data_IF_391473419504
#
_entry.id   IF_391473419504
#
_cell.length_a   1.000
_cell.length_b   1.000
_cell.length_c   1.000
_cell.angle_alpha   90.00
_cell.angle_beta   90.00
_cell.angle_gamma   90.00
#
_symmetry.space_group_name_H-M   'P 1'
#
loop_
_entity.id
_entity.type
_entity.pdbx_description
1 polymer ?
#
# COMPACT_ATOMS: atom_id res chain seq x y z
N UNK A 1 -22.66 10.38 5.89
CA UNK A 1 -22.73 9.29 4.82
C UNK A 1 -21.09 9.17 3.87
N UNK A 2 -20.24 8.27 3.40
CA UNK A 2 -19.14 8.57 2.94
C UNK A 2 -19.73 8.91 1.58
N UNK A 3 -18.29 9.19 0.87
CA UNK A 3 -18.30 9.35 -0.89
C UNK A 3 -17.01 8.71 -1.23
N UNK A 4 -16.71 7.40 -2.14
CA UNK A 4 -15.94 6.76 -2.34
C UNK A 4 -15.92 7.17 -4.06
N UNK A 5 -15.34 8.32 -4.02
CA UNK A 5 -15.00 8.21 -5.29
C UNK A 5 -14.15 7.30 -6.62
N UNK A 6 -14.23 7.05 -7.54
CA UNK A 6 -13.40 6.07 -8.26
C UNK A 6 -13.75 6.69 -9.89
N UNK A 7 -12.56 6.15 -10.68
CA UNK A 7 -12.30 6.27 -11.79
C UNK A 7 -13.02 4.91 -12.99
N UNK A 8 -13.33 4.71 -14.36
CA UNK A 8 -13.27 4.19 -15.02
C UNK A 8 -12.25 3.52 -16.06
N UNK A 9 -11.44 2.14 -15.67
CA UNK A 9 -10.94 1.93 -16.81
C UNK A 9 -11.59 0.63 -17.59
N UNK A 10 -10.74 0.71 -18.31
CA UNK A 10 -11.27 -0.56 -19.74
C UNK A 10 -10.91 -2.18 -18.54
N UNK A 11 -12.08 -3.00 -19.06
CA UNK A 11 -11.62 -4.13 -18.22
C UNK A 11 -10.70 -5.24 -19.12
N UNK A 12 -9.69 -5.40 -18.43
CA UNK A 12 -8.86 -6.36 -19.43
C UNK A 12 -8.77 -7.87 -19.82
N UNK A 13 -9.64 -8.52 -18.66
CA UNK A 13 -10.20 -9.58 -18.96
C UNK A 13 -10.96 -10.36 -20.02
N UNK A 14 -12.11 -8.76 -20.14
CA UNK A 14 -12.90 -9.20 -21.73
C UNK A 14 -12.81 -8.35 -22.57
N UNK A 15 -11.24 -8.77 -23.21
CA UNK A 15 -10.95 -8.02 -24.59
C UNK A 15 -12.19 -7.30 -25.94
N UNK A 16 -13.09 -8.29 -25.66
CA UNK A 16 -14.36 -8.56 -27.02
C UNK A 16 -15.20 -7.49 -26.57
N UNK A 17 -15.67 -7.01 -25.27
CA UNK A 17 -16.11 -5.87 -25.06
C UNK A 17 -15.66 -4.70 -24.92
N UNK A 18 -15.50 -3.77 -26.02
CA UNK A 18 -15.28 -2.65 -25.58
C UNK A 18 -16.33 -1.27 -24.77
N UNK A 19 -17.01 -1.72 -24.12
CA UNK A 19 -18.13 -1.10 -23.14
C UNK A 19 -17.51 -1.83 -21.84
N UNK A 20 -17.10 -2.55 -21.74
CA UNK A 20 -16.36 -3.24 -20.55
C UNK A 20 -15.57 -2.46 -19.74
N UNK A 21 -16.22 -1.90 -18.27
CA UNK A 21 -15.42 -1.10 -17.39
C UNK A 21 -15.18 -1.51 -16.07
N UNK A 22 -13.95 -1.00 -15.52
CA UNK A 22 -14.13 -1.86 -14.15
C UNK A 22 -13.58 -0.48 -13.41
N UNK A 23 -14.28 -0.40 -12.27
CA UNK A 23 -14.28 1.09 -11.34
C UNK A 23 -12.67 0.75 -10.18
N UNK A 24 -11.85 1.71 -10.55
CA UNK A 24 -11.23 1.42 -9.69
C UNK A 24 -11.00 2.71 -9.09
N UNK A 25 -10.95 2.72 -7.15
CA UNK A 25 -11.00 3.73 -6.53
C UNK A 25 -10.08 4.75 -6.28
N UNK A 26 -10.17 6.15 -6.18
CA UNK A 26 -9.45 7.05 -6.03
C UNK A 26 -8.51 6.87 -4.40
N UNK A 27 -7.45 6.40 -4.67
CA UNK A 27 -6.97 6.88 -3.76
C UNK A 27 -6.43 8.29 -3.30
N UNK A 28 -7.08 8.25 -1.65
CA UNK A 28 -6.52 9.64 -1.22
C UNK A 28 -5.15 10.12 -0.21
N UNK A 29 -4.11 8.43 -0.91
CA UNK A 29 -2.95 8.28 -0.20
C UNK A 29 -3.18 7.36 1.22
N UNK A 30 -2.32 7.25 1.64
CA UNK A 30 -1.78 6.18 3.16
C UNK A 30 -1.99 7.30 4.38
N UNK A 31 -2.51 6.43 5.44
CA UNK A 31 -3.13 7.46 6.75
C UNK A 31 -2.12 5.95 7.93
N UNK A 32 -1.44 6.81 9.05
CA UNK A 32 -1.01 6.07 10.16
C UNK A 32 -2.52 6.35 11.34
N UNK A 33 -1.61 5.58 12.45
CA UNK A 33 -2.39 5.96 13.93
C UNK A 33 -2.69 7.53 14.13
N UNK A 34 -1.22 8.38 14.11
CA UNK A 34 -1.29 9.97 14.11
C UNK A 34 -2.04 10.25 13.29
N UNK A 35 -2.72 10.02 12.53
CA UNK A 35 -3.78 10.71 11.32
C UNK A 35 -4.77 10.62 11.69
N UNK A 36 -5.38 9.26 12.13
CA UNK A 36 -6.27 8.92 12.70
C UNK A 36 -6.66 9.88 14.13
N UNK A 37 -5.51 9.81 14.92
CA UNK A 37 -5.93 10.50 15.96
C UNK A 37 -5.86 11.72 15.95
N UNK A 38 -5.10 12.32 14.98
CA UNK A 38 -5.48 13.85 14.41
C UNK A 38 -6.71 14.13 14.02
N UNK A 39 -7.92 13.39 12.92
CA UNK A 39 -8.80 13.40 12.87
C UNK A 39 -10.12 13.34 14.00
N UNK A 40 -9.96 12.26 14.89
CA UNK A 40 -10.31 12.08 16.20
C UNK A 40 -10.29 13.18 17.09
N UNK A 41 -9.08 14.28 17.06
CA UNK A 41 -8.86 15.43 17.66
C UNK A 41 -10.11 16.20 17.38
N UNK A 42 -9.75 16.75 15.98
CA UNK A 42 -10.65 17.43 15.33
C UNK A 42 -12.07 17.09 15.38
N UNK A 43 -12.95 15.99 15.96
CA UNK A 43 -13.86 15.77 16.08
C UNK A 43 -14.40 15.75 17.62
N UNK A 44 -13.02 16.53 18.13
CA UNK A 44 -13.72 17.03 19.73
C UNK A 44 -12.51 16.04 20.77
N UNK A 45 -11.91 14.60 20.89
CA UNK A 45 -11.33 14.41 21.55
C UNK A 45 -10.01 14.90 22.32
N UNK A 46 -10.35 14.92 23.65
CA UNK A 46 -9.65 15.66 24.49
C UNK A 46 -8.53 14.73 24.90
N UNK A 47 -8.30 13.61 25.02
CA UNK A 47 -7.27 13.00 25.12
C UNK A 47 -5.99 13.00 24.63
N UNK A 48 -4.57 13.97 25.11
CA UNK A 48 -3.13 14.29 24.74
C UNK A 48 -3.08 12.78 23.28
N UNK A 49 -2.49 13.19 22.47
CA UNK A 49 -1.58 12.08 20.94
C UNK A 49 -0.83 11.60 21.32
N UNK A 50 0.01 11.47 22.21
CA UNK A 50 0.72 10.70 22.88
C UNK A 50 0.00 9.40 24.07
N UNK A 51 -0.87 9.58 24.33
CA UNK A 51 -1.65 8.78 25.34
C UNK A 51 -2.50 7.73 23.96
N UNK A 52 -2.99 8.53 23.45
CA UNK A 52 -4.04 7.60 22.47
C UNK A 52 -3.12 7.33 22.01
N UNK A 53 -1.76 7.24 21.39
CA UNK A 53 -0.69 6.79 20.57
C UNK A 53 -0.67 5.19 21.11
N UNK A 54 0.05 5.61 23.11
CA UNK A 54 0.29 4.50 23.16
C UNK A 54 -0.73 3.51 24.03
N UNK A 55 -1.97 3.80 24.44
CA UNK A 55 -3.29 3.01 24.39
C UNK A 55 -3.52 2.24 23.39
N UNK A 56 -3.10 3.15 21.83
CA UNK A 56 -4.05 2.07 20.64
C UNK A 56 -2.08 0.87 20.45
N UNK A 57 -1.32 1.29 20.54
CA UNK A 57 -0.26 0.67 20.37
C UNK A 57 -0.48 -0.73 21.81
N UNK A 58 -1.14 -0.33 22.61
CA UNK A 58 -1.10 -1.58 23.60
C UNK A 58 -2.26 -2.37 23.51
N UNK A 59 -3.28 -1.45 22.43
CA UNK A 59 -4.43 -2.63 22.09
C UNK A 59 -3.89 -3.96 20.95
N UNK A 60 -2.79 -2.85 20.10
CA UNK A 60 -2.43 -3.60 19.12
C UNK A 60 -1.81 -4.71 19.26
N UNK A 61 -0.86 -4.78 20.46
CA UNK A 61 0.02 -5.79 21.30
C UNK A 61 -0.59 -6.76 21.44
N UNK A 62 -2.06 -6.42 22.30
CA UNK A 62 -2.36 -7.51 23.38
C UNK A 62 -3.49 -8.22 21.94
N UNK A 63 -3.93 -7.75 21.23
CA UNK A 63 -4.82 -8.34 20.35
C UNK A 63 -4.09 -9.35 19.11
N UNK A 64 -2.69 -8.52 18.69
CA UNK A 64 -1.97 -9.71 18.10
C UNK A 64 -1.31 -11.08 18.83
N UNK A 65 -0.91 -10.80 20.27
CA UNK A 65 -0.40 -11.98 21.55
C UNK A 65 -1.99 -12.62 21.82
N UNK A 66 -3.14 -12.23 21.54
CA UNK A 66 -4.69 -13.17 21.91
C UNK A 66 -4.29 -14.35 20.62
N UNK A 67 -4.48 -13.56 19.66
CA UNK A 67 -4.75 -14.03 17.53
C UNK A 67 -3.53 -15.33 17.97
N UNK A 68 -2.12 -14.74 18.40
CA UNK A 68 -1.52 -15.46 18.54
C UNK A 68 -1.46 -16.64 19.51
N UNK A 69 -1.97 -16.47 20.80
CA UNK A 69 -2.54 -17.58 21.71
C UNK A 69 -3.69 -18.36 20.99
N UNK A 70 -4.13 -18.12 19.94
CA UNK A 70 -5.50 -19.22 19.60
C UNK A 70 -6.96 -19.08 19.43
N UNK A 71 -6.88 -17.34 19.92
CA UNK A 71 -8.24 -16.82 20.14
C UNK A 71 -8.20 -15.92 18.63
N UNK A 72 -10.10 -16.39 18.79
CA UNK A 72 -10.55 -15.19 17.13
C UNK A 72 -10.52 -14.16 18.18
N UNK A 73 -10.17 -12.95 17.53
CA UNK A 73 -10.39 -11.82 17.77
C UNK A 73 -10.85 -10.50 16.70
N UNK A 74 -12.45 -9.94 17.30
CA UNK A 74 -13.50 -9.47 16.65
C UNK A 74 -13.04 -7.87 17.48
N UNK A 75 -12.64 -6.82 16.63
CA UNK A 75 -12.90 -5.80 17.12
C UNK A 75 -13.65 -4.24 16.74
N UNK A 76 -14.73 -5.03 15.63
CA UNK A 76 -15.91 -4.19 15.11
C UNK A 76 -15.56 -3.86 13.45
N UNK A 77 -14.42 -3.40 13.72
CA UNK A 77 -13.80 -3.37 12.48
C UNK A 77 -12.87 -4.50 11.50
N UNK A 78 -12.02 -4.98 12.63
CA UNK A 78 -11.75 -6.53 11.51
C UNK A 78 -11.87 -7.73 13.22
N UNK A 79 -12.09 -8.74 12.11
CA UNK A 79 -12.18 -10.49 12.28
C UNK A 79 -10.68 -10.96 11.91
N UNK A 80 -10.41 -11.64 13.39
CA UNK A 80 -8.41 -12.22 13.52
C UNK A 80 -9.38 -13.32 13.73
N UNK A 81 -8.35 -14.21 12.83
CA UNK A 81 -8.07 -15.82 12.87
C UNK A 81 -6.89 -16.49 12.94
N UNK A 82 -6.59 -16.88 13.87
CA UNK A 82 -4.87 -17.62 13.36
C UNK A 82 -5.10 -18.98 12.43
N UNK A 83 -4.03 -18.96 11.67
CA UNK A 83 -4.33 -20.23 10.78
C UNK A 83 -2.32 -20.93 10.65
N UNK A 84 -2.25 -21.88 10.14
CA UNK A 84 -1.30 -22.44 9.42
C UNK A 84 -0.89 -22.62 8.51
N UNK A 85 0.05 -22.54 7.92
CA UNK A 85 -0.24 -22.70 6.54
C UNK A 85 1.35 -23.88 6.23
N UNK A 86 0.89 -24.44 5.04
CA UNK A 86 2.11 -25.54 4.40
C UNK A 86 1.21 -26.63 4.56
N UNK A 87 1.40 -27.75 4.07
CA UNK A 87 1.13 -29.15 4.48
C UNK A 87 2.18 -30.50 5.31
N UNK A 88 1.82 -30.79 6.13
CA UNK A 88 2.75 -31.65 7.21
C UNK A 88 2.10 -32.80 6.65
N UNK A 89 3.53 -33.69 6.59
CA UNK A 89 4.03 -34.97 6.51
C UNK A 89 4.23 -35.92 7.60
N UNK A 90 5.18 -35.23 8.00
CA UNK A 90 5.58 -36.22 9.69
C UNK A 90 5.11 -35.61 10.34
N UNK A 91 3.88 -34.67 10.84
CA UNK A 91 3.15 -34.48 12.05
C UNK A 91 3.75 -33.98 13.07
N UNK A 92 5.11 -32.87 12.50
CA UNK A 92 6.36 -32.45 13.20
C UNK A 92 6.20 -30.76 12.53
N UNK A 93 6.56 -29.64 13.32
CA UNK A 93 6.65 -28.42 12.65
C UNK A 93 8.14 -28.19 11.87
N UNK A 94 7.80 -27.44 10.63
CA UNK A 94 9.08 -27.31 10.06
C UNK A 94 8.90 -26.28 9.38
N UNK A 95 9.99 -24.94 10.28
CA UNK A 95 9.95 -23.61 9.77
C UNK A 95 10.47 -23.26 8.72
N UNK A 96 10.94 -24.24 7.56
CA UNK A 96 11.05 -24.17 6.53
C UNK A 96 9.95 -24.34 5.15
N UNK A 97 8.71 -25.14 5.52
CA UNK A 97 8.10 -25.50 5.00
C UNK A 97 6.29 -25.18 6.01
N UNK A 98 6.25 -24.66 6.93
CA UNK A 98 5.69 -23.98 7.91
C UNK A 98 5.47 -22.74 8.18
N UNK A 99 4.15 -21.91 8.11
CA UNK A 99 4.32 -20.39 8.89
C UNK A 99 3.09 -20.88 9.55
N UNK A 100 3.11 -19.47 10.52
CA UNK A 100 2.10 -18.62 11.05
C UNK A 100 1.39 -17.58 10.32
N UNK A 101 0.08 -17.55 9.85
CA UNK A 101 -0.46 -16.32 9.47
C UNK A 101 -1.69 -16.14 10.15
N UNK A 102 -2.26 -14.57 9.90
CA UNK A 102 -3.61 -14.31 10.55
C UNK A 102 -4.40 -14.26 9.65
N UNK A 103 -5.69 -14.73 9.37
CA UNK A 103 -6.46 -14.54 8.17
C UNK A 103 -7.27 -13.07 9.19
N UNK A 104 -7.22 -11.97 8.15
CA UNK A 104 -8.09 -10.55 8.10
C UNK A 104 -9.10 -10.68 7.46
N UNK A 105 -10.74 -10.83 8.47
CA UNK A 105 -12.09 -10.13 7.32
C UNK A 105 -12.34 -8.82 7.94
N UNK A 106 -13.30 -8.21 7.18
CA UNK A 106 -14.08 -7.11 7.03
C UNK A 106 -14.81 -7.15 8.58
N UNK A 107 -14.96 -6.99 9.55
CA UNK A 107 -15.96 -6.77 10.50
C UNK A 107 -17.19 -6.06 10.46
N UNK A 108 -17.96 -6.23 11.56
CA UNK A 108 -19.71 -5.77 11.27
C UNK A 108 -19.70 -4.59 11.31
N UNK A 109 -18.58 -3.82 11.31
CA UNK A 109 -19.23 -2.04 11.11
C UNK A 109 -18.24 -1.45 9.92
N UNK A 110 -17.32 -2.15 9.51
CA UNK A 110 -16.59 -1.57 8.23
C UNK A 110 -17.48 -2.27 7.04
N UNK A 111 -18.36 -3.42 7.50
CA UNK A 111 -19.19 -3.96 6.15
C UNK A 111 -20.26 -2.68 6.23
N UNK A 112 -21.09 -2.30 7.47
CA UNK A 112 -22.29 -0.95 7.38
C UNK A 112 -21.58 -0.59 6.22
N UNK A 113 -20.41 0.30 7.12
CA UNK A 113 -20.23 1.72 6.14
C UNK A 113 -19.88 1.58 5.71
N UNK A 114 -19.50 0.38 4.68
CA UNK A 114 -19.05 0.11 2.84
C UNK A 114 -20.31 0.21 2.28
N UNK A 115 -21.69 -0.54 2.65
CA UNK A 115 -22.74 -0.85 2.31
C UNK A 115 -23.37 0.74 2.36
N UNK A 116 -23.17 1.46 3.08
CA UNK A 116 -23.78 3.18 3.32
C UNK A 116 -23.10 4.25 2.48
N UNK A 117 -21.93 3.65 1.90
CA UNK A 117 -21.03 4.67 1.09
C UNK A 117 -21.61 5.11 -0.59
N UNK A 118 -21.82 6.11 -0.75
CA UNK A 118 -22.00 6.53 -2.12
C UNK A 118 -20.81 6.35 -3.04
N UNK A 119 -21.08 5.67 -4.27
CA UNK A 119 -19.78 6.04 -5.21
C UNK A 119 -20.24 6.73 -6.11
N UNK A 120 -19.05 8.12 -6.26
CA UNK A 120 -18.80 8.91 -6.97
C UNK A 120 -17.77 8.62 -8.48
N UNK A 121 -18.60 8.35 -9.63
CA UNK A 121 -17.54 8.00 -11.09
C UNK A 121 -17.34 9.63 -11.89
N UNK A 122 -15.71 9.58 -11.52
CA UNK A 122 -15.06 10.87 -11.97
C UNK A 122 -15.30 11.03 -13.34
N UNK A 123 -15.18 9.94 -14.04
CA UNK A 123 -15.34 9.42 -15.62
C UNK A 123 -14.58 8.19 -16.19
N UNK A 124 -13.97 8.19 -17.10
CA UNK A 124 -12.81 7.38 -17.89
C UNK A 124 -11.80 7.90 -17.41
N UNK A 125 -10.58 6.96 -16.83
CA UNK A 125 -9.42 7.42 -16.40
C UNK A 125 -8.47 7.44 -17.30
N UNK A 126 -7.98 9.07 -17.44
CA UNK A 126 -7.31 9.63 -19.28
C UNK A 126 -6.03 9.20 -18.79
N UNK A 127 -4.83 9.17 -18.20
CA UNK A 127 -3.61 8.37 -17.58
C UNK A 127 -3.80 6.77 -17.43
N UNK A 128 -3.21 6.24 -18.62
CA UNK A 128 -2.64 4.96 -18.79
C UNK A 128 -1.99 4.62 -17.47
N UNK A 129 -0.96 5.66 -16.47
CA UNK A 129 -0.21 5.31 -15.59
C UNK A 129 -0.59 4.69 -14.84
N UNK A 130 -0.23 3.44 -14.19
CA UNK A 130 -0.57 2.55 -12.93
C UNK A 130 0.79 2.00 -12.59
N UNK A 131 1.06 1.80 -11.00
CA UNK A 131 1.66 0.67 -10.31
C UNK A 131 1.08 -0.52 -10.24
N UNK A 132 1.58 -1.24 -10.33
CA UNK A 132 1.18 -3.16 -10.10
C UNK A 132 1.76 -3.48 -8.82
N UNK A 133 2.52 -4.04 -9.02
CA UNK A 133 3.42 -4.43 -7.97
C UNK A 133 4.70 -3.95 -7.69
N UNK A 134 5.46 -4.68 -6.60
CA UNK A 134 6.92 -4.35 -6.12
C UNK A 134 7.26 -5.69 -5.80
N UNK A 135 8.77 -6.39 -5.75
CA UNK A 135 8.82 -7.39 -5.52
C UNK A 135 10.21 -6.79 -5.06
N UNK A 136 10.77 -7.76 -3.75
CA UNK A 136 12.22 -7.62 -3.31
C UNK A 136 12.97 -9.16 -4.15
N UNK A 137 14.10 -8.09 -4.51
CA UNK A 137 15.03 -9.07 -5.51
C UNK A 137 15.69 -9.93 -4.78
N UNK A 138 16.18 -9.73 -3.09
CA UNK A 138 16.61 -10.96 -2.60
C UNK A 138 16.12 -11.99 -1.13
N UNK A 139 14.37 -11.61 -1.48
CA UNK A 139 13.53 -12.62 -0.81
C UNK A 139 13.13 -13.22 -1.63
N UNK A 140 12.41 -12.58 -2.99
CA UNK A 140 12.00 -12.93 -4.44
C UNK A 140 10.26 -12.34 -4.18
N UNK A 141 9.95 -11.96 -2.65
CA UNK A 141 8.06 -11.79 -2.31
C UNK A 141 8.21 -10.60 -2.72
N UNK A 142 6.70 -10.48 -3.32
CA UNK A 142 5.87 -9.67 -3.54
C UNK A 142 4.75 -9.08 -2.82
N UNK A 143 4.90 -9.36 -1.31
CA UNK A 143 3.97 -9.16 -0.46
C UNK A 143 4.19 -7.84 0.32
N UNK A 144 4.91 -7.10 -0.38
CA UNK A 144 5.29 -5.51 0.06
C UNK A 144 6.02 -5.24 1.16
N UNK A 145 6.87 -6.59 1.44
CA UNK A 145 7.91 -6.54 2.37
C UNK A 145 9.44 -5.84 1.07
N UNK A 146 10.47 -5.43 1.50
CA UNK A 146 11.23 -4.56 0.95
C UNK A 146 12.70 -4.96 2.24
N UNK A 147 13.65 -5.44 1.73
CA UNK A 147 15.08 -5.53 2.33
C UNK A 147 15.99 -4.47 2.28
N UNK A 148 16.50 -3.51 3.58
CA UNK A 148 17.12 -2.08 3.25
C UNK A 148 18.65 -2.93 2.73
N UNK A 149 18.61 -1.72 1.44
CA UNK A 149 20.16 -1.98 0.94
C UNK A 149 20.15 -3.31 -0.07
N UNK A 150 18.68 -4.10 -0.29
CA UNK A 150 19.12 -4.91 -1.80
C UNK A 150 17.63 -4.06 -2.91
N UNK A 151 18.04 -4.63 -4.10
CA UNK A 151 16.90 -4.51 -5.08
C UNK A 151 15.61 -5.02 -4.88
N UNK A 152 15.15 -3.76 -5.49
CA UNK A 152 13.51 -3.61 -5.65
C UNK A 152 13.42 -3.60 -6.57
N UNK A 153 12.13 -4.55 -7.66
CA UNK A 153 11.81 -3.99 -8.36
C UNK A 153 10.30 -3.80 -9.06
N UNK A 154 9.93 -2.38 -9.57
CA UNK A 154 8.39 -2.12 -9.24
C UNK A 154 7.69 -2.24 -10.99
N UNK A 155 6.65 -2.65 -10.94
CA UNK A 155 6.00 -2.96 -12.70
C UNK A 155 5.31 -2.06 -12.23
N UNK A 156 4.75 -2.00 -13.75
CA UNK A 156 3.85 -0.67 -14.01
C UNK A 156 3.20 -0.44 -15.43
N UNK A 157 3.07 0.01 -15.56
CA UNK A 157 2.78 0.95 -16.83
C UNK A 157 2.44 2.62 -16.87
N UNK A 158 4.04 3.10 -17.66
CA UNK A 158 4.30 4.42 -17.78
C UNK A 158 5.08 4.77 -16.61
N UNK A 159 5.68 3.94 -16.21
CA UNK A 159 6.21 4.12 -14.76
C UNK A 159 7.51 4.54 -14.96
N UNK A 160 8.10 5.28 -16.48
CA UNK A 160 9.64 5.67 -16.20
C UNK A 160 9.52 7.07 -16.00
N UNK A 161 10.14 7.20 -14.89
CA UNK A 161 10.59 8.85 -14.56
C UNK A 161 11.78 9.20 -15.62
N UNK A 162 10.75 10.97 -15.81
CA UNK A 162 11.52 11.44 -16.84
C UNK A 162 11.77 12.77 -16.51
N UNK A 163 11.47 13.72 -16.96
CA UNK A 163 11.50 15.20 -17.06
C UNK A 163 12.06 15.99 -15.82
N UNK A 164 12.17 17.19 -16.05
CA UNK A 164 12.96 18.11 -15.21
C UNK A 164 12.32 18.97 -14.02
N UNK A 165 10.92 18.60 -13.56
CA UNK A 165 10.28 19.08 -12.64
C UNK A 165 10.86 18.54 -11.21
N UNK A 166 11.27 19.04 -10.31
CA UNK A 166 11.83 18.61 -8.99
C UNK A 166 10.85 17.73 -8.37
N UNK A 167 9.53 17.63 -8.51
CA UNK A 167 9.10 17.09 -8.02
C UNK A 167 9.16 15.16 -8.64
N UNK A 168 9.91 14.90 -9.51
CA UNK A 168 9.64 13.21 -10.65
C UNK A 168 10.91 12.78 -9.55
N UNK A 169 10.74 11.65 -9.45
CA UNK A 169 11.18 10.32 -8.80
C UNK A 169 10.35 9.43 -8.37
N UNK A 170 10.65 8.68 -7.30
CA UNK A 170 10.08 8.02 -6.58
C UNK A 170 10.04 8.46 -4.94
N UNK A 171 9.18 8.10 -4.26
CA UNK A 171 8.77 8.97 -3.22
C UNK A 171 7.94 7.45 -1.97
N UNK A 172 8.99 7.15 -0.58
CA UNK A 172 8.76 6.77 0.38
C UNK A 172 7.75 8.01 1.31
N UNK A 173 7.21 7.49 1.82
CA UNK A 173 6.19 8.16 2.92
C UNK A 173 5.68 7.81 3.91
N UNK A 174 6.78 7.30 4.71
CA UNK A 174 6.54 6.62 6.07
C UNK A 174 5.42 6.76 6.74
N UNK A 175 4.19 5.49 7.13
CA UNK A 175 2.93 6.31 7.61
C UNK A 175 2.78 6.08 9.27
N UNK A 176 3.66 6.27 10.00
CA UNK A 176 3.87 6.69 11.28
C UNK A 176 4.09 7.94 11.42
N UNK A 177 5.26 8.47 10.71
CA UNK A 177 5.71 9.71 11.51
C UNK A 177 5.43 11.18 10.03
N UNK A 178 4.83 10.17 8.63
CA UNK A 178 4.11 11.00 7.78
C UNK A 178 5.64 11.64 6.55
N UNK A 179 6.96 11.64 7.39
CA UNK A 179 8.15 11.41 6.81
C UNK A 179 8.30 11.35 5.45
N UNK A 180 8.56 12.28 4.55
CA UNK A 180 8.70 11.62 3.01
C UNK A 180 10.47 11.69 2.46
N UNK A 181 10.66 10.42 1.85
CA UNK A 181 12.08 10.21 1.37
C UNK A 181 12.44 9.89 0.10
N UNK A 182 12.61 11.21 -0.42
CA UNK A 182 12.69 10.84 -2.03
C UNK A 182 13.79 10.02 -2.44
N UNK A 183 13.69 9.29 -3.58
CA UNK A 183 14.97 8.22 -3.60
C UNK A 183 15.71 9.02 -4.44
N UNK A 184 17.37 8.96 -4.18
CA UNK A 184 18.19 9.56 -5.21
C UNK A 184 17.99 8.57 -6.06
N UNK A 185 18.15 9.58 -7.07
CA UNK A 185 18.49 8.88 -8.92
C UNK A 185 19.40 7.95 -9.03
N UNK A 186 20.08 8.34 -8.05
CA UNK A 186 21.35 6.74 -8.30
C UNK A 186 21.09 5.46 -7.90
N UNK A 187 20.02 5.49 -6.95
CA UNK A 187 19.43 4.27 -6.56
C UNK A 187 18.20 3.88 -7.41
N UNK A 188 18.07 4.41 -8.75
CA UNK A 188 17.22 3.81 -10.24
C UNK A 188 18.34 3.24 -10.72
N UNK A 189 18.48 1.91 -10.64
CA UNK A 189 19.14 0.88 -11.23
C UNK A 189 18.87 0.64 -12.59
N UNK A 190 17.68 0.57 -12.79
CA UNK A 190 16.66 0.59 -13.95
C UNK A 190 15.34 1.31 -14.52
N UNK A 191 15.23 1.75 -15.25
CA UNK A 191 13.76 2.98 -15.34
C UNK A 191 13.27 2.72 -16.90
N UNK A 192 12.96 1.63 -17.26
CA UNK A 192 11.69 1.48 -17.92
C UNK A 192 10.41 2.00 -17.92
N UNK A 193 9.55 2.14 -18.65
CA UNK A 193 8.05 2.31 -18.68
C UNK A 193 7.26 2.15 -17.90
N UNK A 194 7.56 -0.03 -18.14
CA UNK A 194 7.07 -1.01 -17.30
C UNK A 194 7.47 -1.76 -16.43
N UNK A 195 8.49 -1.43 -15.64
CA UNK A 195 9.67 -1.66 -15.19
C UNK A 195 10.94 -0.69 -14.63
N UNK A 196 10.67 -0.46 -13.01
CA UNK A 196 11.87 -0.21 -12.64
C UNK A 196 12.50 -0.45 -11.61
N UNK A 197 13.90 -0.95 -11.38
CA UNK A 197 14.78 -1.71 -10.53
C UNK A 197 14.67 -0.50 -9.50
N UNK A 198 15.02 -0.78 -8.90
CA UNK A 198 15.60 0.34 -7.10
C UNK A 198 16.73 -0.27 -6.73
N UNK A 199 17.39 0.39 -5.64
CA UNK A 199 18.20 0.00 -4.31
C UNK A 199 17.19 0.57 -2.98
N UNK A 200 16.64 0.01 -2.02
CA UNK A 200 16.20 0.55 -1.53
C UNK A 200 17.48 0.81 -0.51
N UNK A 201 17.01 2.10 -0.22
CA UNK A 201 18.08 2.54 0.99
C UNK A 201 18.71 1.53 1.77
N UNK A 202 19.61 1.56 2.46
CA UNK A 202 20.46 0.98 3.66
C UNK A 202 19.82 1.96 4.94
N UNK A 203 19.76 3.04 4.66
CA UNK A 203 19.59 4.24 6.07
C UNK A 203 18.19 4.09 6.20
N UNK A 204 17.08 4.34 5.37
CA UNK A 204 15.76 3.90 5.41
C UNK A 204 15.31 3.12 6.49
N UNK A 205 14.82 4.11 7.51
CA UNK A 205 14.33 3.67 8.91
C UNK A 205 13.20 2.13 9.08
N UNK A 206 13.45 1.28 9.37
CA UNK A 206 12.37 0.13 9.62
C UNK A 206 10.96 0.50 9.62
N UNK A 207 9.84 0.15 8.70
CA UNK A 207 8.65 0.87 9.07
C UNK A 207 7.60 0.19 7.87
N UNK A 208 6.54 1.02 7.96
CA UNK A 208 5.26 1.03 6.76
C UNK A 208 5.60 2.20 6.34
N UNK A 209 5.52 2.01 5.00
CA UNK A 209 5.44 3.32 3.77
C UNK A 209 4.72 3.44 2.68
N UNK A 210 4.40 4.26 2.48
CA UNK A 210 3.79 4.36 1.16
C UNK A 210 4.47 5.35 0.11
N UNK A 211 4.44 4.24 -1.07
CA UNK A 211 5.67 4.51 -2.28
C UNK A 211 5.16 4.83 -3.23
N UNK A 212 4.77 6.27 -4.12
CA UNK A 212 4.74 6.95 -5.04
C UNK A 212 5.64 6.72 -6.09
N UNK A 213 5.19 7.02 -7.47
CA UNK A 213 6.04 7.29 -8.45
C UNK A 213 5.55 8.49 -9.37
N UNK A 214 6.53 9.90 -9.23
CA UNK A 214 6.13 10.82 -10.15
C UNK A 214 6.46 10.86 -11.18
N UNK A 215 6.27 11.32 -12.76
CA UNK A 215 6.75 11.39 -13.34
C UNK A 215 6.01 12.53 -14.58
N UNK A 216 6.93 13.01 -15.52
CA UNK A 216 6.43 13.77 -16.72
C UNK A 216 6.49 13.22 -17.99
N UNK A 217 7.29 12.07 -17.86
CA UNK A 217 7.23 10.52 -19.13
C UNK A 217 5.68 10.64 -19.56
N UNK A 218 5.51 10.72 -21.26
CA UNK A 218 4.24 9.91 -21.52
C UNK A 218 5.16 9.26 -22.80
N UNK A 219 3.48 8.46 -23.54
CA UNK A 219 4.32 8.22 -24.47
C UNK A 219 4.79 8.83 -25.63
N UNK A 220 6.26 8.33 -25.61
CA UNK A 220 7.27 8.75 -26.84
C UNK A 220 7.79 9.77 -25.93
N UNK A 221 8.61 10.65 -26.95
CA UNK A 221 9.43 11.48 -26.51
C UNK A 221 8.68 13.23 -25.65
N UNK A 222 8.09 13.29 -26.11
CA UNK A 222 7.10 14.35 -25.32
C UNK A 222 7.35 14.07 -24.02
N UNK A 223 6.94 15.05 -23.10
CA UNK A 223 6.82 15.35 -21.69
C UNK A 223 6.03 16.26 -21.59
N UNK A 224 4.69 15.38 -20.35
CA UNK A 224 3.50 16.35 -19.67
C UNK A 224 3.99 17.24 -19.02
N UNK A 225 3.43 18.56 -19.64
CA UNK A 225 3.70 20.12 -18.91
C UNK A 225 3.54 19.98 -17.32
N UNK A 226 2.29 19.17 -16.87
CA UNK A 226 2.70 19.25 -15.33
C UNK A 226 2.96 17.75 -14.77
N UNK A 227 3.48 17.20 -13.79
CA UNK A 227 3.79 15.57 -13.70
C UNK A 227 2.64 15.35 -13.19
N UNK A 228 2.69 13.66 -13.13
CA UNK A 228 1.84 13.02 -13.06
C UNK A 228 2.37 11.73 -11.78
N UNK A 229 1.19 11.56 -10.87
CA UNK A 229 1.76 10.66 -9.68
C UNK A 229 0.79 9.32 -9.49
N UNK A 230 1.37 8.42 -9.44
CA UNK A 230 0.77 6.91 -9.18
C UNK A 230 1.22 6.40 -8.01
N UNK A 231 0.56 5.80 -7.09
CA UNK A 231 0.74 5.19 -5.47
C UNK A 231 0.81 4.11 -5.50
N UNK A 232 1.38 2.63 -5.18
CA UNK A 232 1.16 1.81 -5.14
C UNK A 232 0.49 1.08 -4.48
N UNK A 233 -0.74 0.66 -4.63
CA UNK A 233 -2.03 0.52 -3.64
C UNK A 233 -1.67 -0.40 -2.39
N UNK A 234 -1.24 -0.82 -2.36
CA UNK A 234 -0.66 -2.03 -0.88
C UNK A 234 1.02 -0.66 -0.63
N UNK A 235 0.94 -0.97 0.73
CA UNK A 235 1.67 -0.17 1.67
C UNK A 235 3.10 -1.09 2.02
N UNK A 236 4.54 -0.76 1.61
CA UNK A 236 5.47 -1.37 1.76
C UNK A 236 5.74 -1.64 2.89
N UNK A 237 6.71 -2.45 3.60
CA UNK A 237 7.22 -2.71 5.22
C UNK A 237 8.39 -2.24 4.57
N UNK A 238 9.43 -2.00 5.30
CA UNK A 238 10.54 -1.94 5.35
C UNK A 238 11.36 -2.18 6.33
N UNK A 239 12.26 -3.11 6.41
CA UNK A 239 12.77 -4.59 6.95
C UNK A 239 14.75 -4.52 6.85
#
# INVERSE_FOLDING_TARGET
MNTLKAWLRPNLLTKDDPNDFVAVPLLGGSLGITEIINALKKEGMEIQTETAVDIITRFNRKASELVLNGYSVNTGLVYMRPAIKGVFYDKTWDKEKHSVYVNVNQGTDLRKAANDTKVEILGEQSSPMSVFSITDKATGKADGTLTKGKNAEIKGTYIKIDGDNPKNGIAFKNLDTQQEVKLSAEHIVLNEPSRVLILVPADLEAGNYELSITTQSSKGTTLLKEPRTETLSTPITIV
#
